data_IF_463285338503
#
_entry.id   IF_463285338503
#
_cell.length_a   1.000
_cell.length_b   1.000
_cell.length_c   1.000
_cell.angle_alpha   90.00
_cell.angle_beta   90.00
_cell.angle_gamma   90.00
#
_symmetry.space_group_name_H-M   'P 1'
#
loop_
_entity.id
_entity.type
_entity.pdbx_description
1 polymer ?
#
# COMPACT_ATOMS: atom_id res chain seq x y z
N UNK A 1 10.21 17.09 5.06
CA UNK A 1 8.78 16.79 4.03
C UNK A 1 8.12 17.17 5.32
N UNK A 2 7.09 18.27 5.21
CA UNK A 2 6.05 18.56 6.09
C UNK A 2 5.31 16.68 6.55
N UNK A 3 4.64 16.77 7.69
CA UNK A 3 4.06 15.60 7.80
C UNK A 3 2.51 15.64 6.84
N UNK A 4 1.86 16.58 6.59
CA UNK A 4 1.11 16.61 5.95
C UNK A 4 1.31 16.22 4.71
N UNK A 5 2.59 16.70 4.05
CA UNK A 5 2.58 15.66 2.82
C UNK A 5 3.19 14.16 3.09
N UNK A 6 3.70 13.90 4.31
CA UNK A 6 4.09 12.44 4.17
C UNK A 6 2.72 11.60 4.63
N UNK A 7 1.51 12.13 5.27
CA UNK A 7 0.07 11.72 5.64
C UNK A 7 -0.48 11.43 4.34
N UNK A 8 -0.28 12.97 3.07
CA UNK A 8 -0.83 12.49 1.87
C UNK A 8 -0.44 11.45 0.74
N UNK A 9 0.91 11.04 1.00
CA UNK A 9 1.56 10.09 0.57
C UNK A 9 1.43 8.57 0.97
N UNK A 10 1.33 8.39 2.14
CA UNK A 10 0.64 7.43 2.65
C UNK A 10 -0.80 7.42 2.02
N UNK A 11 -1.51 8.06 2.71
CA UNK A 11 -3.32 8.28 2.08
C UNK A 11 -3.55 7.74 0.65
N UNK A 12 -2.75 8.27 -0.42
CA UNK A 12 -2.63 7.92 -1.65
C UNK A 12 -2.28 7.33 -2.41
N UNK A 13 -0.95 6.34 -1.10
CA UNK A 13 -0.83 4.83 -1.55
C UNK A 13 -1.73 3.55 -2.09
N UNK A 14 -1.19 2.95 -2.34
CA UNK A 14 -1.74 1.77 -2.64
C UNK A 14 -1.55 0.88 -1.11
N UNK A 15 -0.53 0.68 -0.64
CA UNK A 15 -0.13 0.21 0.66
C UNK A 15 1.32 1.14 1.04
N UNK A 16 1.74 0.90 2.34
CA UNK A 16 3.05 0.92 3.14
C UNK A 16 3.62 0.02 3.25
N UNK A 17 5.13 -0.16 2.68
CA UNK A 17 5.57 -1.34 2.73
C UNK A 17 6.59 -0.55 4.05
N UNK A 18 6.96 -1.89 4.63
CA UNK A 18 8.27 -1.96 5.82
C UNK A 18 9.20 -3.11 5.82
N UNK A 19 10.10 -3.18 4.97
CA UNK A 19 10.70 -4.44 4.92
C UNK A 19 12.05 -4.77 6.12
N UNK A 20 11.97 -4.38 6.92
CA UNK A 20 13.18 -4.32 7.75
C UNK A 20 13.08 -6.06 8.09
N UNK A 21 14.37 -5.77 8.88
CA UNK A 21 14.84 -7.34 8.91
C UNK A 21 15.20 -7.14 10.49
N UNK A 22 14.81 -6.58 11.55
CA UNK A 22 15.46 -5.98 12.68
C UNK A 22 14.81 -4.82 13.17
N UNK A 23 13.92 -4.69 14.29
CA UNK A 23 13.08 -3.28 14.01
C UNK A 23 12.97 -3.33 16.02
N UNK A 24 12.87 -2.03 16.65
CA UNK A 24 12.52 -1.98 17.79
C UNK A 24 11.04 -1.64 18.49
N UNK A 25 10.81 -0.37 17.53
CA UNK A 25 9.07 -0.54 17.51
C UNK A 25 8.94 0.84 16.45
N UNK A 26 8.07 -0.02 15.25
CA UNK A 26 7.99 1.25 14.43
C UNK A 26 6.72 2.19 14.25
N UNK A 27 6.91 3.71 14.38
CA UNK A 27 5.86 4.62 14.46
C UNK A 27 5.16 4.52 13.21
N UNK A 28 5.88 4.40 11.85
CA UNK A 28 5.35 3.97 11.16
C UNK A 28 4.06 3.22 10.79
N UNK A 29 4.18 1.66 11.35
CA UNK A 29 3.51 0.78 11.44
C UNK A 29 2.11 1.53 12.09
N UNK A 30 2.51 2.11 13.61
CA UNK A 30 1.40 2.88 13.97
C UNK A 30 0.56 3.55 13.72
N UNK A 31 1.17 4.63 13.33
CA UNK A 31 0.60 5.56 11.55
C UNK A 31 -0.15 5.11 10.70
N UNK A 32 0.31 3.98 9.82
CA UNK A 32 -0.64 3.57 8.94
C UNK A 32 -1.17 2.74 9.85
N UNK A 33 -1.21 2.33 10.80
CA UNK A 33 -2.64 1.09 11.24
C UNK A 33 -4.01 2.34 11.88
N UNK A 34 -2.77 3.59 12.66
CA UNK A 34 -3.84 4.64 12.77
C UNK A 34 -4.62 5.15 11.44
N UNK A 35 -4.35 5.20 10.64
CA UNK A 35 -4.91 5.44 9.25
C UNK A 35 -5.52 4.23 8.28
N UNK A 36 -5.88 3.53 8.82
CA UNK A 36 -6.86 2.23 8.42
C UNK A 36 -6.00 1.51 7.14
N UNK A 37 -4.78 1.97 7.21
CA UNK A 37 -3.90 1.82 5.46
C UNK A 37 -3.69 0.26 5.27
N UNK A 38 -3.82 -0.70 4.29
CA UNK A 38 -3.10 -1.36 3.99
C UNK A 38 -1.47 -1.63 4.19
N UNK A 39 -0.61 -2.23 4.65
CA UNK A 39 0.66 -2.67 4.70
C UNK A 39 1.22 -4.16 4.48
N UNK A 40 2.48 -3.60 3.99
CA UNK A 40 2.93 -5.16 3.66
C UNK A 40 4.42 -5.28 4.89
N UNK A 41 4.23 -6.07 5.79
CA UNK A 41 5.30 -6.41 6.82
C UNK A 41 6.03 -7.22 6.45
N UNK A 42 7.53 -7.10 6.91
CA UNK A 42 8.52 -8.45 7.53
C UNK A 42 8.12 -9.14 8.20
N UNK A 43 7.98 -10.29 8.11
CA UNK A 43 7.73 -11.77 8.89
C UNK A 43 8.39 -11.47 10.74
N UNK A 44 8.74 -10.50 11.19
CA UNK A 44 9.41 -10.30 12.44
C UNK A 44 8.61 -10.07 13.81
N UNK A 45 8.91 -10.70 14.72
CA UNK A 45 8.59 -10.59 16.33
C UNK A 45 7.58 -9.29 16.42
N UNK A 46 8.47 -8.46 16.01
CA UNK A 46 8.03 -6.96 16.65
C UNK A 46 6.68 -6.33 15.45
N UNK A 47 6.42 -6.61 14.14
CA UNK A 47 5.43 -6.41 13.17
C UNK A 47 4.48 -7.46 13.88
N UNK A 48 4.49 -8.49 14.19
CA UNK A 48 3.30 -9.23 14.95
C UNK A 48 2.50 -8.61 15.87
N UNK A 49 3.36 -7.95 17.06
CA UNK A 49 3.51 -7.71 17.96
C UNK A 49 2.14 -6.60 17.72
N UNK A 50 2.83 -5.95 16.94
CA UNK A 50 1.42 -5.01 16.57
C UNK A 50 0.57 -5.16 16.01
N UNK A 51 0.18 -6.16 15.39
CA UNK A 51 -0.91 -6.86 14.92
C UNK A 51 -2.02 -6.01 14.03
N UNK A 52 -1.35 -4.97 13.00
CA UNK A 52 -2.69 -4.28 11.91
C UNK A 52 -3.42 -5.40 10.88
N UNK A 53 -4.99 -4.37 11.52
CA UNK A 53 -5.76 -5.46 10.79
C UNK A 53 -5.52 -5.26 9.59
N UNK A 54 -5.35 -4.69 8.61
CA UNK A 54 -5.10 -4.77 7.28
C UNK A 54 -3.17 -5.30 6.82
N UNK A 55 -2.50 -5.87 7.59
CA UNK A 55 -0.82 -6.01 7.34
C UNK A 55 -1.37 -7.71 6.77
N UNK A 56 -0.10 -7.15 5.53
CA UNK A 56 -0.01 -8.85 4.73
C UNK A 56 1.68 -8.84 5.31
N UNK A 57 2.22 -9.98 5.59
CA UNK A 57 3.59 -10.34 5.82
C UNK A 57 4.44 -11.04 4.81
N UNK A 58 5.60 -10.57 5.01
CA UNK A 58 6.41 -11.80 3.83
C UNK A 58 7.83 -12.54 4.79
N UNK A 59 8.25 -12.80 4.17
CA UNK A 59 9.43 -13.87 4.52
C UNK A 59 10.78 -13.19 4.26
N UNK A 60 11.23 -12.01 5.16
CA UNK A 60 12.31 -11.46 4.73
C UNK A 60 13.68 -11.60 3.83
N UNK A 61 14.27 -12.47 4.42
CA UNK A 61 15.06 -13.39 3.59
C UNK A 61 14.53 -14.25 2.42
N UNK A 62 13.67 -14.01 2.12
CA UNK A 62 12.70 -14.27 0.66
C UNK A 62 12.42 -13.39 -0.20
N UNK A 63 13.19 -12.85 -1.10
CA UNK A 63 12.60 -11.87 -2.10
C UNK A 63 11.38 -12.07 -2.67
N UNK A 64 10.95 -13.49 -2.87
CA UNK A 64 9.65 -13.79 -4.07
C UNK A 64 8.58 -13.80 -3.16
N UNK A 65 8.63 -14.01 -2.04
CA UNK A 65 7.91 -13.74 -0.75
C UNK A 65 7.39 -12.37 -0.45
N UNK A 66 8.27 -11.58 -1.20
CA UNK A 66 8.06 -9.78 -0.95
C UNK A 66 7.17 -9.52 -2.23
N UNK A 67 7.71 -10.26 -3.55
CA UNK A 67 6.88 -10.11 -4.25
C UNK A 67 5.56 -11.15 -4.48
N UNK A 68 5.15 -11.94 -4.18
CA UNK A 68 4.07 -12.43 -3.78
C UNK A 68 3.29 -11.71 -3.22
N UNK A 69 3.71 -11.33 -2.37
CA UNK A 69 3.10 -9.91 -1.38
C UNK A 69 2.34 -8.88 -1.41
N UNK A 70 3.40 -8.31 -2.25
CA UNK A 70 3.07 -6.66 -2.96
C UNK A 70 1.93 -7.06 -4.69
N UNK A 71 2.19 -8.33 -4.94
CA UNK A 71 1.25 -8.11 -5.93
C UNK A 71 -0.40 -8.98 -5.31
N UNK A 72 -0.49 -9.61 -4.34
CA UNK A 72 -1.66 -9.93 -3.46
C UNK A 72 -2.21 -8.48 -3.30
N UNK A 73 -1.26 -7.58 -2.56
CA UNK A 73 -2.17 -6.36 -2.00
C UNK A 73 -2.53 -5.20 -3.57
N UNK A 74 -1.38 -5.33 -4.80
CA UNK A 74 -2.10 -4.76 -5.83
C UNK A 74 -3.32 -5.65 -6.70
N UNK A 75 -3.49 -6.57 -6.87
CA UNK A 75 -4.80 -7.54 -6.42
C UNK A 75 -5.98 -6.94 -6.07
N UNK A 76 -5.83 -7.05 -4.59
CA UNK A 76 -6.83 -6.62 -4.10
C UNK A 76 -7.06 -5.05 -4.04
N UNK A 77 -6.53 -4.16 -4.26
CA UNK A 77 -6.65 -2.86 -4.61
C UNK A 77 -7.32 -2.85 -6.15
N UNK A 78 -6.94 -3.60 -7.33
CA UNK A 78 -7.19 -2.98 -8.38
C UNK A 78 -8.73 -3.95 -8.57
N UNK A 79 -9.31 -5.13 -7.84
CA UNK A 79 -10.58 -5.64 -7.84
C UNK A 79 -11.33 -5.09 -6.64
N UNK A 80 -10.86 -3.98 -6.02
CA UNK A 80 -12.34 -2.75 -4.89
C UNK A 80 -12.97 -2.23 -6.12
N UNK A 81 -14.31 -2.56 -6.06
CA UNK A 81 -14.71 -1.75 -6.98
C UNK A 81 -14.61 -0.34 -6.91
N UNK A 82 -14.88 0.08 -5.98
CA UNK A 82 -14.61 1.66 -5.93
C UNK A 82 -13.00 2.21 -6.68
N UNK A 83 -12.33 1.52 -6.26
CA UNK A 83 -10.83 1.52 -7.26
C UNK A 83 -11.05 1.28 -9.06
N UNK A 84 -11.75 0.23 -8.84
CA UNK A 84 -11.94 -0.17 -10.74
C UNK A 84 -12.30 1.33 -10.90
N UNK A 85 -13.62 1.82 -10.57
CA UNK A 85 -14.23 3.35 -10.97
C UNK A 85 -13.35 4.71 -10.85
N UNK A 86 -12.51 4.42 -9.88
CA UNK A 86 -11.57 5.32 -9.89
C UNK A 86 -10.39 5.26 -10.90
N UNK A 87 -9.93 3.88 -11.38
CA UNK A 87 -8.82 3.68 -12.37
C UNK A 87 -9.83 3.89 -14.29
N UNK A 88 -11.28 3.65 -14.15
CA UNK A 88 -11.13 3.64 -15.55
C UNK A 88 -11.94 5.69 -15.35
N UNK A 89 -11.90 6.28 -14.60
CA UNK A 89 -12.14 7.34 -14.61
C UNK A 89 -11.10 8.66 -14.92
N UNK A 90 -9.79 7.77 -14.34
CA UNK A 90 -8.62 8.20 -14.88
C UNK A 90 -7.91 7.97 -16.49
N UNK A 91 -8.19 6.77 -16.67
CA UNK A 91 -7.69 6.22 -17.96
C UNK A 91 -8.90 7.03 -19.25
N UNK A 92 -9.93 7.62 -18.58
CA UNK A 92 -10.76 8.37 -19.85
C UNK A 92 -10.76 9.68 -19.33
N UNK A 93 -10.17 10.36 -18.52
CA UNK A 93 -9.56 11.68 -18.30
C UNK A 93 -7.90 11.67 -19.24
N UNK A 94 -7.60 10.88 -19.19
CA UNK A 94 -5.95 11.10 -19.84
C UNK A 94 -6.46 10.55 -21.46
N UNK A 95 -7.41 10.10 -21.73
CA UNK A 95 -7.56 10.25 -23.46
C UNK A 95 -8.24 11.64 -24.01
N UNK A 96 -6.75 11.71 -25.04
CA UNK A 96 -6.58 12.94 -25.33
C UNK A 96 -7.82 13.60 -25.84
N UNK A 97 -8.37 14.65 -25.47
CA UNK A 97 -9.66 15.43 -26.37
C UNK A 97 -9.44 15.37 -27.41
N UNK A 98 -8.55 15.23 -28.58
CA UNK A 98 -8.37 15.34 -29.62
C UNK A 98 -9.39 14.45 -30.43
N UNK A 99 -9.59 13.44 -29.62
CA UNK A 99 -10.47 11.89 -30.09
C UNK A 99 -11.82 12.38 -30.33
N UNK A 100 -12.16 13.52 -30.05
CA UNK A 100 -13.77 13.60 -29.50
C UNK A 100 -13.82 14.64 -30.81
N UNK A 101 -13.52 15.12 -31.42
CA UNK A 101 -13.73 15.73 -32.49
C UNK A 101 -13.21 15.42 -33.91
N UNK A 102 -13.61 14.65 -34.78
CA UNK A 102 -13.14 14.12 -35.85
C UNK A 102 -15.05 13.69 -36.36
#
# INVERSE_FOLDING_TARGET
MPYADMASLMTYSVAVINPSLFEGWSTTVEETKSLGLTMVLSDIPVHKEQNPEQGVYFDPHKPASLADALENVQNRFTNNAATKHKLQAQEKTTQPIFKIWR
#
